data_IF_806633711593
#
_entry.id   IF_806633711593
#
_cell.length_a   1.000
_cell.length_b   1.000
_cell.length_c   1.000
_cell.angle_alpha   90.00
_cell.angle_beta   90.00
_cell.angle_gamma   90.00
#
_symmetry.space_group_name_H-M   'P 1'
#
loop_
_entity.id
_entity.type
_entity.pdbx_description
1 polymer ?
#
# COMPACT_ATOMS: atom_id res chain seq x y z
N UNK A 1 -27.71 12.33 6.81
CA UNK A 1 -26.98 12.99 5.67
C UNK A 1 -25.29 12.20 5.99
N UNK A 2 -24.58 11.55 4.97
CA UNK A 2 -23.24 10.75 4.98
C UNK A 2 -22.16 11.72 5.44
N UNK A 3 -21.92 12.02 6.41
CA UNK A 3 -20.87 12.92 7.11
C UNK A 3 -19.91 13.11 5.67
N UNK A 4 -19.26 14.31 5.50
CA UNK A 4 -18.12 13.97 4.19
C UNK A 4 -16.91 13.55 4.13
N UNK A 5 -16.61 13.25 5.80
CA UNK A 5 -15.64 12.23 5.79
C UNK A 5 -15.38 10.86 5.40
N UNK A 6 -16.75 10.63 4.91
CA UNK A 6 -17.33 8.73 4.47
C UNK A 6 -16.74 8.72 2.88
N UNK A 7 -16.91 9.58 2.23
CA UNK A 7 -16.54 9.81 0.76
C UNK A 7 -14.87 9.86 0.82
N UNK A 8 -14.39 10.60 1.27
CA UNK A 8 -12.92 11.10 1.49
C UNK A 8 -12.25 9.15 2.02
N UNK A 9 -13.04 9.06 2.89
CA UNK A 9 -12.32 7.74 3.11
C UNK A 9 -12.68 6.43 2.35
N UNK A 10 -13.55 6.44 1.51
CA UNK A 10 -14.07 5.58 0.44
C UNK A 10 -13.12 5.61 -0.58
N UNK A 11 -12.50 6.77 -1.05
CA UNK A 11 -11.70 7.47 -2.28
C UNK A 11 -10.31 6.68 -1.92
N UNK A 12 -10.12 7.31 -0.37
CA UNK A 12 -8.50 6.72 -0.14
C UNK A 12 -8.68 4.90 -0.52
N UNK A 13 -9.50 4.21 -0.03
CA UNK A 13 -9.89 2.88 0.16
C UNK A 13 -9.51 2.67 -1.43
N UNK A 14 -10.42 3.08 -2.13
CA UNK A 14 -10.41 2.91 -3.75
C UNK A 14 -9.00 3.01 -4.56
N UNK A 15 -8.37 3.93 -3.80
CA UNK A 15 -6.83 4.07 -4.45
C UNK A 15 -5.78 3.12 -4.15
N UNK A 16 -5.81 2.98 -2.71
CA UNK A 16 -5.21 2.01 -2.01
C UNK A 16 -5.25 0.88 -2.73
N UNK A 17 -6.58 0.02 -2.85
CA UNK A 17 -6.89 -1.26 -3.15
C UNK A 17 -6.69 -1.26 -4.93
N UNK A 18 -6.11 -0.40 -5.34
CA UNK A 18 -5.37 0.00 -7.10
C UNK A 18 -4.11 0.01 -6.87
N UNK A 19 -3.46 -0.27 -6.01
CA UNK A 19 -2.16 -0.84 -5.81
C UNK A 19 -0.93 0.24 -6.53
N UNK A 20 0.13 -0.63 -7.49
CA UNK A 20 0.95 -0.22 -8.82
C UNK A 20 0.43 0.25 -9.57
N UNK A 21 -0.32 -0.10 -9.86
CA UNK A 21 -1.74 0.25 -11.16
C UNK A 21 -2.08 1.56 -11.35
N UNK A 22 -2.47 1.88 -9.82
CA UNK A 22 -3.03 3.58 -9.40
C UNK A 22 -4.43 3.43 -10.56
N UNK A 23 -5.02 4.47 -10.31
CA UNK A 23 -6.25 4.94 -10.33
C UNK A 23 -6.38 5.76 -11.00
N UNK A 24 -6.83 6.36 -12.27
CA UNK A 24 -7.75 7.33 -12.82
C UNK A 24 -8.44 7.85 -12.22
N UNK A 25 -8.15 9.70 -11.91
CA UNK A 25 -9.04 10.31 -11.56
C UNK A 25 -10.71 10.71 -12.26
N UNK A 26 -10.85 10.54 -13.41
CA UNK A 26 -11.26 9.17 -13.71
C UNK A 26 -12.59 8.59 -13.39
N UNK A 27 -11.60 7.49 -12.69
CA UNK A 27 -12.48 6.25 -12.61
C UNK A 27 -12.69 6.77 -10.99
N UNK A 28 -11.85 7.05 -10.29
CA UNK A 28 -12.32 7.48 -9.00
C UNK A 28 -13.41 8.31 -8.64
N UNK A 29 -14.29 9.33 -9.38
CA UNK A 29 -15.53 10.23 -9.15
C UNK A 29 -16.63 9.14 -9.42
N UNK A 30 -16.43 8.11 -10.66
CA UNK A 30 -17.66 7.52 -11.14
C UNK A 30 -17.46 5.86 -10.39
N UNK A 31 -16.81 5.46 -10.11
CA UNK A 31 -16.46 4.72 -8.72
C UNK A 31 -17.42 5.01 -7.20
N UNK A 32 -17.07 5.91 -7.01
CA UNK A 32 -17.70 6.75 -6.11
C UNK A 32 -19.06 7.64 -6.25
N UNK A 33 -19.61 7.50 -7.55
CA UNK A 33 -20.84 7.83 -7.65
C UNK A 33 -20.74 9.98 -7.72
N UNK A 34 -19.97 10.20 -8.24
CA UNK A 34 -19.70 11.45 -6.97
C UNK A 34 -19.61 12.03 -8.61
N UNK A 35 -19.49 13.84 -8.35
CA UNK A 35 -19.58 14.69 -9.73
C UNK A 35 -17.70 14.91 -10.06
N UNK A 36 -17.37 15.16 -10.70
CA UNK A 36 -15.94 15.18 -11.44
C UNK A 36 -15.12 16.74 -10.54
N UNK A 37 -16.43 17.50 -10.15
CA UNK A 37 -16.18 18.52 -9.09
C UNK A 37 -15.56 18.12 -7.58
N UNK A 38 -16.50 17.31 -7.48
CA UNK A 38 -16.44 16.57 -5.79
C UNK A 38 -15.36 15.86 -5.91
N UNK A 39 -15.39 14.81 -6.89
CA UNK A 39 -14.13 13.73 -6.99
C UNK A 39 -12.31 14.63 -7.06
N UNK A 40 -12.36 15.42 -7.70
CA UNK A 40 -11.56 16.52 -7.88
C UNK A 40 -10.65 17.21 -6.64
N UNK A 41 -11.95 17.54 -5.74
CA UNK A 41 -11.81 18.19 -4.46
C UNK A 41 -10.98 17.44 -3.01
N UNK A 42 -11.87 15.57 -3.86
CA UNK A 42 -11.17 15.06 -2.57
C UNK A 42 -9.95 14.40 -3.31
N UNK A 43 -9.64 14.17 -4.60
CA UNK A 43 -8.32 13.77 -4.90
C UNK A 43 -7.60 14.89 -4.66
N UNK A 44 -7.33 16.15 -4.78
CA UNK A 44 -6.67 17.34 -4.02
C UNK A 44 -6.57 17.68 -2.76
N UNK A 45 -7.89 17.05 -1.96
CA UNK A 45 -7.49 17.16 -0.32
C UNK A 45 -6.67 15.83 0.12
N UNK A 46 -6.46 14.69 -0.43
CA UNK A 46 -6.36 13.60 -0.25
C UNK A 46 -4.31 13.98 -0.56
N UNK A 47 -4.22 14.38 -1.58
CA UNK A 47 -2.39 14.52 -2.23
C UNK A 47 -2.04 15.64 -1.22
N UNK A 48 -3.28 16.90 -0.94
CA UNK A 48 -2.45 17.79 0.53
C UNK A 48 -2.24 17.23 2.05
N UNK A 49 -2.92 16.19 2.03
CA UNK A 49 -2.53 15.65 3.09
C UNK A 49 -1.79 14.57 3.08
N UNK A 50 -0.88 13.91 2.14
CA UNK A 50 -0.25 13.05 1.52
C UNK A 50 -0.32 12.15 1.62
N UNK A 51 -1.50 11.69 1.40
CA UNK A 51 -1.65 10.27 1.54
C UNK A 51 -2.03 9.79 -0.11
N UNK A 52 -2.10 10.49 -0.61
CA UNK A 52 -1.86 9.78 -2.06
C UNK A 52 -0.80 10.70 -3.56
N UNK A 53 -0.41 10.17 -4.46
CA UNK A 53 0.73 10.83 -5.15
C UNK A 53 -0.30 10.86 -6.42
N UNK A 54 -0.46 12.28 -7.63
CA UNK A 54 -1.12 12.74 -8.72
C UNK A 54 0.31 12.61 -9.60
N UNK A 55 0.05 11.61 -10.94
CA UNK A 55 0.96 11.92 -11.84
C UNK A 55 -0.12 11.92 -13.16
N UNK A 56 0.72 12.88 -14.06
CA UNK A 56 0.02 13.50 -15.03
C UNK A 56 -0.23 12.22 -16.39
N UNK A 57 -1.06 11.99 -16.88
CA UNK A 57 -1.46 10.89 -18.26
C UNK A 57 -2.21 11.25 -19.15
N UNK A 58 -1.68 10.84 -20.04
CA UNK A 58 -2.18 10.95 -21.38
C UNK A 58 -3.06 9.61 -21.79
N UNK A 59 -4.76 10.15 -21.60
CA UNK A 59 -5.78 8.83 -21.22
C UNK A 59 -6.76 9.07 -22.86
N UNK A 60 -6.76 8.23 -23.51
CA UNK A 60 -7.90 8.55 -24.56
C UNK A 60 -7.62 10.32 -25.20
N UNK A 61 -6.28 10.31 -25.52
CA UNK A 61 -6.48 11.88 -25.83
C UNK A 61 -6.60 12.80 -24.92
N UNK A 62 -7.05 12.80 -24.10
CA UNK A 62 -6.98 13.97 -22.80
C UNK A 62 -6.43 13.43 -21.46
N UNK A 63 -5.72 14.72 -21.20
CA UNK A 63 -4.70 14.56 -19.92
C UNK A 63 -6.21 14.69 -18.72
N UNK A 64 -5.03 13.88 -18.06
CA UNK A 64 -5.90 13.49 -16.52
C UNK A 64 -4.28 13.31 -15.87
N UNK A 65 -5.46 12.79 -14.64
CA UNK A 65 -4.66 12.49 -13.46
C UNK A 65 -4.37 10.68 -12.87
N UNK A 66 -3.14 10.02 -13.08
CA UNK A 66 -3.12 8.96 -12.31
C UNK A 66 -3.06 8.98 -10.98
N UNK A 67 -3.70 8.45 -9.46
CA UNK A 67 -3.45 8.76 -8.24
C UNK A 67 -3.35 7.27 -7.99
N UNK A 68 -1.85 7.47 -6.94
CA UNK A 68 -1.24 6.03 -6.51
C UNK A 68 -1.85 6.29 -4.94
N UNK A 69 -1.67 5.51 -4.23
CA UNK A 69 -1.24 5.64 -2.65
C UNK A 69 0.16 5.68 -2.44
N UNK A 70 0.70 6.75 -1.55
CA UNK A 70 1.52 7.20 -1.04
C UNK A 70 2.30 6.29 -0.43
N UNK A 71 1.19 5.04 0.62
CA UNK A 71 1.88 4.20 1.29
C UNK A 71 0.95 3.10 0.94
N UNK A 72 1.47 1.82 0.23
CA UNK A 72 -0.29 0.63 0.91
C UNK A 72 -0.04 0.17 2.22
N UNK A 73 -1.09 0.14 2.72
CA UNK A 73 -1.56 -0.74 3.77
C UNK A 73 -0.65 -2.20 3.93
N UNK A 74 0.20 -2.69 5.05
CA UNK A 74 0.79 -4.05 5.44
C UNK A 74 -0.30 -4.96 5.71
N UNK A 75 -0.66 -5.59 4.72
CA UNK A 75 -1.47 -6.76 4.73
C UNK A 75 -1.13 -7.94 5.69
N UNK A 76 -1.47 -8.73 7.04
CA UNK A 76 -1.03 -9.71 7.00
C UNK A 76 -0.69 -10.67 6.17
N UNK A 77 -0.92 -11.03 5.12
CA UNK A 77 -0.59 -11.93 4.37
C UNK A 77 1.26 -10.97 3.77
N UNK A 78 1.36 -10.50 4.15
CA UNK A 78 3.10 -10.26 3.79
C UNK A 78 4.09 -10.49 4.83
N UNK A 79 3.28 -10.84 6.15
CA UNK A 79 4.49 -11.73 7.21
C UNK A 79 3.64 -13.34 7.46
N UNK A 80 2.82 -13.45 7.11
CA UNK A 80 2.57 -14.99 7.03
C UNK A 80 3.15 -15.94 7.16
N UNK A 81 4.19 -15.95 6.19
CA UNK A 81 5.41 -16.40 6.01
C UNK A 81 6.47 -16.37 7.75
N UNK A 82 6.63 -15.18 7.59
CA UNK A 82 7.13 -15.06 8.69
C UNK A 82 7.23 -15.91 9.93
N UNK A 83 8.72 -16.48 10.06
CA UNK A 83 9.47 -17.95 10.82
C UNK A 83 8.34 -17.30 12.60
N UNK A 84 8.70 -15.61 12.73
CA UNK A 84 8.43 -15.39 13.85
C UNK A 84 6.54 -15.31 14.21
N UNK A 85 5.70 -15.58 13.82
CA UNK A 85 4.67 -15.35 13.63
C UNK A 85 3.93 -16.59 14.68
N UNK A 86 4.69 -17.66 14.08
CA UNK A 86 3.88 -19.09 15.08
C UNK A 86 5.55 -19.68 15.76
N UNK A 87 6.57 -18.92 16.11
CA UNK A 87 7.74 -19.31 16.08
C UNK A 87 7.78 -19.92 17.87
N UNK A 88 8.42 -21.06 18.23
CA UNK A 88 7.94 -21.89 19.45
C UNK A 88 8.38 -21.38 20.54
N UNK A 89 9.91 -20.80 19.74
CA UNK A 89 10.95 -20.02 20.75
C UNK A 89 9.97 -18.80 20.96
N UNK A 90 9.26 -18.34 20.58
CA UNK A 90 8.84 -16.69 20.71
C UNK A 90 8.71 -16.30 22.41
N UNK A 91 8.58 -17.02 23.69
CA UNK A 91 8.61 -16.83 24.89
C UNK A 91 10.22 -16.70 25.37
N UNK A 92 10.95 -16.89 24.45
CA UNK A 92 12.29 -17.05 25.14
C UNK A 92 13.25 -15.77 24.17
N UNK A 93 12.57 -15.42 22.97
CA UNK A 93 12.94 -14.71 21.98
C UNK A 93 12.74 -13.16 22.76
N UNK A 94 13.95 -12.50 23.42
CA UNK A 94 14.23 -11.28 23.40
C UNK A 94 15.36 -11.03 23.90
N UNK A 95 15.72 -9.51 24.51
CA UNK A 95 16.50 -8.94 25.12
C UNK A 95 17.52 -9.81 26.53
N UNK A 96 17.09 -10.46 26.81
CA UNK A 96 17.15 -11.23 27.95
C UNK A 96 17.27 -12.73 27.57
N UNK A 97 16.69 -13.26 26.65
CA UNK A 97 16.62 -14.29 26.22
C UNK A 97 18.27 -14.79 25.73
N UNK A 98 17.73 -17.06 25.35
CA UNK A 98 19.25 -17.15 24.80
C UNK A 98 18.69 -16.89 23.57
N UNK A 99 17.84 -16.74 22.99
CA UNK A 99 17.69 -16.27 21.67
C UNK A 99 17.18 -15.10 21.54
N UNK A 100 17.15 -14.42 20.54
CA UNK A 100 17.39 -12.85 19.86
C UNK A 100 16.44 -12.56 18.80
N UNK A 101 16.30 -11.74 18.02
CA UNK A 101 16.20 -11.72 16.47
C UNK A 101 17.62 -11.64 15.84
N UNK A 102 18.43 -10.73 16.48
CA UNK A 102 19.92 -10.60 16.03
C UNK A 102 20.63 -11.56 15.48
N UNK A 103 20.25 -12.90 16.68
CA UNK A 103 21.17 -14.28 16.24
C UNK A 103 20.07 -15.66 15.99
N UNK A 104 19.03 -15.37 15.68
CA UNK A 104 18.61 -15.94 14.87
C UNK A 104 18.66 -16.40 13.35
N UNK A 105 18.65 -17.52 13.41
CA UNK A 105 19.38 -18.29 11.83
C UNK A 105 17.94 -18.59 10.90
N UNK A 106 17.08 -19.00 11.44
CA UNK A 106 15.58 -18.88 10.96
C UNK A 106 15.24 -17.59 10.37
N UNK A 107 15.11 -16.24 11.33
CA UNK A 107 14.70 -15.07 10.94
C UNK A 107 15.61 -14.98 9.72
N UNK A 108 17.19 -14.87 10.05
CA UNK A 108 18.13 -14.19 8.83
C UNK A 108 17.84 -15.02 7.53
N UNK A 109 17.88 -16.27 7.13
CA UNK A 109 17.24 -17.35 6.40
C UNK A 109 15.84 -16.74 5.28
N UNK A 110 14.87 -16.38 6.50
CA UNK A 110 13.94 -15.72 5.53
C UNK A 110 13.64 -14.44 5.15
N UNK A 111 14.51 -13.51 5.82
CA UNK A 111 15.32 -12.00 5.18
C UNK A 111 15.88 -12.30 4.17
N UNK A 112 16.69 -13.42 3.44
CA UNK A 112 17.70 -13.60 2.65
C UNK A 112 16.63 -14.30 1.40
N UNK A 113 15.62 -14.98 2.05
CA UNK A 113 14.90 -15.34 0.67
C UNK A 113 13.70 -14.68 0.26
N UNK A 114 13.52 -13.24 1.28
CA UNK A 114 12.63 -12.23 0.60
C UNK A 114 13.35 -11.18 -0.03
N UNK A 115 14.64 -11.06 0.24
CA UNK A 115 15.96 -10.33 -0.96
C UNK A 115 16.12 -10.79 -2.30
N UNK A 116 16.23 -11.95 -2.25
CA UNK A 116 16.25 -12.54 -3.12
C UNK A 116 14.46 -12.64 -3.96
N UNK A 117 13.88 -12.91 -3.49
CA UNK A 117 12.43 -12.76 -4.25
C UNK A 117 12.68 -11.51 -4.96
N UNK A 118 12.95 -10.36 -4.06
CA UNK A 118 12.86 -9.32 -4.05
C UNK A 118 13.63 -8.16 -5.30
N UNK A 119 15.09 -9.03 -5.69
CA UNK A 119 15.94 -8.95 -6.67
C UNK A 119 15.29 -9.44 -8.07
N UNK A 120 14.66 -10.26 -8.20
CA UNK A 120 14.26 -11.10 -9.29
C UNK A 120 13.57 -10.37 -10.10
N UNK A 121 12.98 -9.32 -9.21
CA UNK A 121 11.46 -8.72 -9.72
C UNK A 121 12.01 -7.07 -10.06
N UNK A 122 13.56 -6.91 -10.62
CA UNK A 122 14.51 -5.70 -11.29
C UNK A 122 14.82 -5.91 -12.19
N UNK A 123 14.92 -7.44 -12.95
CA UNK A 123 15.53 -8.18 -14.14
C UNK A 123 14.58 -8.01 -15.67
N UNK A 124 13.56 -8.02 -15.29
CA UNK A 124 12.83 -8.16 -16.55
C UNK A 124 12.65 -6.81 -17.46
N UNK A 125 13.05 -5.90 -17.81
CA UNK A 125 12.98 -4.89 -18.96
C UNK A 125 14.04 -5.07 -20.12
#
# INVERSE_FOLDING_TARGET
>A
MPRQNDLEQKALQLIINSGDKGLLQSDLWRKLGASSREGSRIALKLENKGLIRREKELYEGRWTYRLYPTRTPTSINSILDCPCTLCPDGQKCGPAGNVTPQNCERLTAWILQIAEKNGEKLGDD
#
